data_IF_335571666904
#
_entry.id   IF_335571666904
#
_cell.length_a   1.000
_cell.length_b   1.000
_cell.length_c   1.000
_cell.angle_alpha   90.00
_cell.angle_beta   90.00
_cell.angle_gamma   90.00
#
_symmetry.space_group_name_H-M   'P 1'
#
loop_
_entity.id
_entity.type
_entity.pdbx_description
1 polymer ?
#
# COMPACT_ATOMS: atom_id res chain seq x y z
N UNK A 1 0.90 23.76 26.93
CA UNK A 1 1.15 22.74 25.43
C UNK A 1 2.00 21.38 25.76
N UNK A 2 0.88 20.11 25.04
CA UNK A 2 1.49 18.89 25.35
C UNK A 2 2.08 18.66 24.08
N UNK A 3 3.40 18.92 23.56
CA UNK A 3 4.18 18.06 22.25
C UNK A 3 3.34 17.11 22.36
N UNK A 4 2.57 16.75 21.81
CA UNK A 4 2.55 14.83 21.33
C UNK A 4 4.02 14.39 20.33
N UNK A 5 4.98 14.46 20.99
CA UNK A 5 5.91 13.26 20.51
C UNK A 5 4.97 11.66 20.32
N UNK A 6 5.16 11.92 18.59
CA UNK A 6 4.47 10.73 18.32
C UNK A 6 5.23 9.77 18.52
N UNK A 7 4.99 8.68 19.57
CA UNK A 7 5.59 7.76 19.83
C UNK A 7 6.20 6.99 18.42
N UNK A 8 7.36 6.41 18.19
CA UNK A 8 8.29 5.53 17.57
C UNK A 8 7.52 4.81 16.60
N UNK A 9 5.89 5.08 16.20
CA UNK A 9 5.27 4.63 14.84
C UNK A 9 6.07 4.33 13.47
N UNK A 10 6.96 3.36 13.59
CA UNK A 10 7.73 3.12 12.35
C UNK A 10 6.95 3.30 11.46
N UNK A 11 7.52 4.68 10.75
CA UNK A 11 7.12 4.92 9.48
C UNK A 11 6.73 3.97 8.42
N UNK A 12 5.53 3.49 7.77
CA UNK A 12 5.81 1.95 6.90
C UNK A 12 6.35 2.48 5.90
N UNK A 13 7.60 1.27 6.12
CA UNK A 13 8.80 1.29 5.26
C UNK A 13 8.16 1.24 3.82
N UNK A 14 7.89 1.81 3.13
CA UNK A 14 7.27 1.97 1.53
C UNK A 14 8.49 2.31 0.38
N UNK A 15 9.68 1.48 0.80
CA UNK A 15 10.77 1.46 0.01
C UNK A 15 10.38 0.46 -1.37
N UNK A 16 9.99 -0.34 -0.50
CA UNK A 16 9.93 -1.58 -2.02
C UNK A 16 8.31 -1.01 -3.11
N UNK A 17 7.90 0.17 -2.76
CA UNK A 17 6.53 0.37 -3.27
C UNK A 17 6.99 1.86 -3.60
N UNK A 18 8.19 2.53 -3.81
CA UNK A 18 8.46 3.52 -3.65
C UNK A 18 7.95 3.90 -5.37
N UNK A 19 8.19 3.59 -6.09
CA UNK A 19 7.62 3.74 -7.46
C UNK A 19 5.85 3.73 -8.03
N UNK A 20 5.41 2.99 -6.99
CA UNK A 20 3.94 3.11 -6.83
C UNK A 20 3.66 4.59 -5.81
N UNK A 21 4.01 4.98 -5.47
CA UNK A 21 4.42 6.56 -4.37
C UNK A 21 4.33 7.42 -5.54
N UNK A 22 2.87 8.16 -5.58
CA UNK A 22 3.17 9.67 -5.95
C UNK A 22 2.81 11.02 -5.15
N UNK A 23 3.47 11.75 -5.37
CA UNK A 23 3.25 13.40 -4.53
C UNK A 23 1.76 13.66 -5.11
N UNK A 24 0.69 14.00 -4.49
CA UNK A 24 -0.37 14.74 -4.69
C UNK A 24 -0.61 15.82 -4.03
N UNK A 25 -1.11 17.33 -4.78
CA UNK A 25 -1.71 18.49 -4.51
C UNK A 25 -3.35 17.90 -3.69
N UNK A 26 -3.45 17.99 -2.45
CA UNK A 26 -4.65 18.34 -1.82
C UNK A 26 -5.23 19.49 -1.89
N UNK A 27 -6.12 19.39 -1.23
CA UNK A 27 -7.02 20.89 -1.07
C UNK A 27 -6.27 21.82 0.05
N UNK A 28 -6.17 23.29 -0.26
CA UNK A 28 -5.56 24.29 0.53
C UNK A 28 -4.24 23.81 0.86
N UNK A 29 -3.69 23.64 -0.77
CA UNK A 29 -2.14 23.37 -0.96
C UNK A 29 -1.17 22.17 0.05
N UNK A 30 -2.04 21.56 0.39
CA UNK A 30 -1.44 20.54 1.40
C UNK A 30 -0.82 19.25 0.50
N UNK A 31 0.56 19.01 0.38
CA UNK A 31 1.30 17.95 -0.49
C UNK A 31 0.96 16.80 0.22
N UNK A 32 0.59 15.96 0.12
CA UNK A 32 0.39 14.54 0.45
C UNK A 32 0.88 13.26 -0.36
N UNK A 33 1.51 12.19 0.18
CA UNK A 33 2.25 11.44 -0.18
C UNK A 33 0.83 10.38 -0.95
N UNK A 34 0.72 9.39 -2.12
CA UNK A 34 -0.36 8.87 -2.21
C UNK A 34 -0.23 7.81 -3.10
N UNK A 35 -0.37 6.43 -2.44
CA UNK A 35 -0.05 5.32 -3.26
C UNK A 35 -0.89 4.40 -4.00
N UNK A 36 -0.81 4.09 -5.10
CA UNK A 36 -1.75 4.13 -6.09
C UNK A 36 -1.27 2.32 -6.91
N UNK A 37 -2.15 0.86 -6.45
CA UNK A 37 -1.57 0.01 -6.95
C UNK A 37 -3.24 -0.85 -7.25
N UNK A 38 -3.03 -1.88 -7.81
CA UNK A 38 -4.36 -3.00 -7.74
C UNK A 38 -4.07 -4.00 -6.77
N UNK A 39 -4.38 -4.83 -6.17
CA UNK A 39 -5.18 -5.95 -5.61
C UNK A 39 -5.40 -6.95 -6.36
N UNK A 40 -4.06 -7.44 -6.70
CA UNK A 40 -4.42 -9.05 -8.16
C UNK A 40 -4.42 -10.48 -7.02
N UNK A 41 -5.10 -10.74 -7.70
CA UNK A 41 -5.35 -12.46 -7.00
C UNK A 41 -5.27 -13.03 -8.33
N UNK A 42 -4.44 -14.32 -8.14
CA UNK A 42 -4.01 -15.21 -9.61
C UNK A 42 -4.32 -16.13 -8.85
N UNK A 43 -5.29 -17.78 -9.61
CA UNK A 43 -5.25 -18.82 -9.54
C UNK A 43 -4.88 -19.48 -10.46
N UNK A 44 -3.56 -20.13 -9.78
CA UNK A 44 -3.04 -21.30 -10.27
C UNK A 44 -3.50 -22.51 -10.25
N UNK A 45 -2.58 -23.70 -10.57
CA UNK A 45 -2.65 -25.12 -10.62
C UNK A 45 -2.84 -25.43 -9.33
N UNK A 46 -1.90 -24.55 -8.03
CA UNK A 46 -1.82 -25.73 -6.72
C UNK A 46 -2.44 -24.19 -5.88
N UNK A 47 -2.42 -23.29 -5.56
CA UNK A 47 -2.69 -22.14 -4.74
C UNK A 47 -3.20 -20.76 -5.62
N UNK A 48 -3.56 -20.13 -5.10
CA UNK A 48 -4.73 -18.39 -4.89
C UNK A 48 -2.90 -18.25 -4.67
N UNK A 49 -2.18 -17.19 -5.47
CA UNK A 49 -1.20 -15.98 -5.42
C UNK A 49 -2.24 -14.78 -5.24
N UNK A 50 -1.78 -14.02 -4.22
CA UNK A 50 -1.99 -12.62 -3.58
C UNK A 50 -0.58 -11.45 -4.26
N UNK A 51 -1.21 -10.62 -4.79
CA UNK A 51 0.23 -9.34 -4.92
C UNK A 51 -0.87 -8.51 -5.73
N UNK A 52 0.27 -7.11 -5.05
CA UNK A 52 -0.26 -5.49 -5.64
C UNK A 52 0.49 -5.33 -6.92
N UNK A 53 0.23 -4.44 -7.50
CA UNK A 53 0.33 -4.17 -9.03
C UNK A 53 0.63 -3.04 -9.35
N UNK A 54 1.29 -2.24 -9.37
CA UNK A 54 1.28 -0.62 -9.78
C UNK A 54 1.79 -0.33 -11.34
N UNK A 55 1.83 0.72 -12.04
CA UNK A 55 2.82 1.14 -13.42
C UNK A 55 3.68 2.18 -12.80
N UNK A 56 4.98 1.47 -12.79
CA UNK A 56 6.42 2.29 -13.02
C UNK A 56 7.26 2.76 -14.34
N UNK A 57 7.39 3.73 -14.55
CA UNK A 57 7.44 3.88 -15.96
C UNK A 57 7.22 3.55 -17.40
N UNK A 58 5.86 2.83 -17.12
CA UNK A 58 5.08 2.26 -18.20
C UNK A 58 5.10 1.06 -18.05
N UNK A 59 6.20 0.00 -17.01
CA UNK A 59 5.99 -1.02 -16.88
C UNK A 59 5.11 -1.65 -15.62
N UNK A 60 4.90 -2.83 -15.74
CA UNK A 60 3.41 -3.42 -14.77
C UNK A 60 4.97 -3.89 -13.77
N UNK A 61 4.74 -3.32 -12.72
CA UNK A 61 5.59 -3.64 -11.18
C UNK A 61 4.77 -4.82 -10.20
N UNK A 62 5.27 -5.76 -9.49
CA UNK A 62 4.65 -6.64 -8.93
C UNK A 62 5.26 -7.05 -7.39
N UNK A 63 4.73 -6.99 -6.53
CA UNK A 63 5.46 -7.60 -4.83
C UNK A 63 4.02 -8.74 -4.46
N UNK A 64 4.67 -9.86 -3.85
CA UNK A 64 4.17 -10.63 -3.44
C UNK A 64 3.21 -9.78 -2.37
N UNK A 65 2.07 -10.45 -1.74
CA UNK A 65 1.14 -10.01 -0.33
C UNK A 65 0.57 -11.03 -0.05
N UNK A 66 -0.35 -10.63 0.95
CA UNK A 66 -0.50 -11.58 2.03
C UNK A 66 -2.67 -11.12 2.02
N UNK A 67 -3.69 -11.61 1.90
CA UNK A 67 -4.86 -11.38 1.80
C UNK A 67 -5.12 -11.90 3.25
N UNK A 68 -5.66 -11.28 4.30
CA UNK A 68 -6.08 -11.51 5.70
C UNK A 68 -6.95 -11.43 5.82
N UNK A 69 -8.03 -12.22 6.28
CA UNK A 69 -9.66 -12.26 6.49
C UNK A 69 -9.76 -12.07 7.68
N UNK A 70 -9.98 -10.78 8.05
CA UNK A 70 -10.79 -10.19 9.45
C UNK A 70 -12.36 -10.88 9.67
N UNK A 71 -11.77 -12.22 10.65
CA UNK A 71 -13.09 -12.87 10.61
C UNK A 71 -13.79 -12.35 12.13
N UNK A 72 -13.43 -11.29 12.76
CA UNK A 72 -14.12 -10.74 13.61
C UNK A 72 -15.65 -9.58 13.53
N UNK A 73 -15.68 -9.46 12.17
CA UNK A 73 -16.81 -8.68 11.59
C UNK A 73 -18.38 -9.42 12.36
N UNK A 74 -18.49 -10.08 12.55
CA UNK A 74 -19.37 -11.07 12.99
C UNK A 74 -19.75 -11.54 14.70
N UNK A 75 -20.04 -10.74 15.87
CA UNK A 75 -20.59 -10.76 17.00
C UNK A 75 -21.12 -9.07 17.62
#
# INVERSE_FOLDING_TARGET
MHNITTSDEEMPNLDALSGAVKEKLGTGNVVFSRLDFDVRVRFGETEPEAYLEWSEKGEAREIPATIRLDYNILL
#
